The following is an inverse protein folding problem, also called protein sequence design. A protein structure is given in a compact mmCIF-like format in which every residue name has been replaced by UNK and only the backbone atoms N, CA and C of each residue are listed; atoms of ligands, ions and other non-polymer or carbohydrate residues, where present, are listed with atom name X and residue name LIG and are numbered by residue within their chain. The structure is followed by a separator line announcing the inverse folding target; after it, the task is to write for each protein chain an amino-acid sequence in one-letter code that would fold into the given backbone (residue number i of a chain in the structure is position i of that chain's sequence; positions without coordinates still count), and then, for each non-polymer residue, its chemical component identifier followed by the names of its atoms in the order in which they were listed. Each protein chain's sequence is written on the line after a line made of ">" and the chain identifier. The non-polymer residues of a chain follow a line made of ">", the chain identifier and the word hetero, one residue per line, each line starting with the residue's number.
data_IF_813128885663
#
_entry.id   IF_813128885663
#
_cell.length_a   1.000
_cell.length_b   1.000
_cell.length_c   1.000
_cell.angle_alpha   90.00
_cell.angle_beta   90.00
_cell.angle_gamma   90.00
#
_symmetry.space_group_name_H-M   'P 1'
#
loop_
_entity.id
_entity.type
_entity.pdbx_description
1 polymer ?
#
# COMPACT_ATOMS: atom_id res chain seq x y z
N UNK A 1 15.02 22.42 5.33
CA UNK A 1 15.78 21.83 5.73
C UNK A 1 15.07 20.34 5.90
N UNK A 2 15.90 19.24 5.07
CA UNK A 2 15.62 17.94 5.02
C UNK A 2 15.50 17.31 6.87
N UNK A 3 14.81 16.50 6.94
CA UNK A 3 14.73 15.94 7.66
C UNK A 3 15.68 14.56 7.83
N UNK A 4 16.47 13.89 9.39
CA UNK A 4 17.11 12.73 9.04
C UNK A 4 16.60 11.60 8.36
N UNK A 5 15.39 11.62 8.52
CA UNK A 5 13.79 11.18 8.45
C UNK A 5 13.97 11.17 6.96
N UNK A 6 13.64 12.23 6.02
CA UNK A 6 13.68 12.34 4.55
C UNK A 6 14.72 11.79 4.23
N UNK A 7 16.18 11.75 4.38
CA UNK A 7 17.26 11.29 4.31
C UNK A 7 17.01 9.82 3.89
N UNK A 8 16.60 9.30 4.47
CA UNK A 8 16.36 7.64 5.05
C UNK A 8 15.65 7.56 3.52
N UNK A 9 14.52 7.85 3.41
CA UNK A 9 13.90 7.72 1.99
C UNK A 9 14.40 8.27 0.74
N UNK A 10 15.18 9.53 0.61
CA UNK A 10 15.92 9.70 -0.42
C UNK A 10 17.17 8.65 -0.88
N UNK A 11 17.54 7.75 0.14
CA UNK A 11 18.53 6.78 -0.05
C UNK A 11 17.55 5.44 -0.44
N UNK A 12 16.64 5.41 0.16
CA UNK A 12 15.30 4.16 -0.35
C UNK A 12 15.53 4.45 -1.83
N UNK A 13 15.02 5.64 -2.32
CA UNK A 13 14.66 6.01 -3.46
C UNK A 13 15.37 5.76 -4.53
N UNK A 14 17.21 6.52 -4.28
CA UNK A 14 18.03 7.15 -5.48
C UNK A 14 19.18 6.27 -5.43
N UNK A 15 19.39 5.81 -3.77
CA UNK A 15 20.81 5.10 -3.72
C UNK A 15 21.02 3.64 -4.49
N UNK A 16 22.21 3.55 -5.37
CA UNK A 16 22.33 2.78 -6.06
C UNK A 16 23.29 1.78 -5.37
N UNK A 17 23.55 2.00 -4.20
CA UNK A 17 24.25 0.52 -3.53
C UNK A 17 23.37 0.00 -2.75
N UNK A 18 22.76 -1.48 -2.97
CA UNK A 18 22.27 -2.25 -1.98
C UNK A 18 22.10 -2.31 -1.12
N UNK A 19 23.17 -2.54 -0.49
CA UNK A 19 23.56 -2.77 1.07
C UNK A 19 23.43 -1.34 1.83
N UNK A 20 23.53 -0.15 1.15
CA UNK A 20 22.87 1.33 2.12
C UNK A 20 21.56 1.18 1.89
N UNK A 21 20.66 0.90 1.03
CA UNK A 21 19.80 0.80 0.87
C UNK A 21 18.91 -0.22 1.82
N UNK A 22 19.22 -0.92 2.38
CA UNK A 22 19.17 -2.20 3.10
C UNK A 22 19.26 -1.81 4.86
N UNK A 23 20.64 -0.77 4.84
CA UNK A 23 20.71 -0.31 6.25
C UNK A 23 19.92 1.04 6.22
N UNK A 24 19.53 1.25 5.44
CA UNK A 24 18.52 2.71 5.33
C UNK A 24 17.42 2.12 5.82
N UNK A 25 16.70 0.92 5.27
CA UNK A 25 15.42 0.30 5.54
C UNK A 25 15.63 -0.50 6.79
N UNK A 26 17.17 -0.74 7.59
CA UNK A 26 16.64 -1.45 8.82
C UNK A 26 16.84 0.40 9.79
N UNK A 27 17.27 0.87 9.51
CA UNK A 27 17.02 2.19 10.12
C UNK A 27 16.28 2.76 10.20
N UNK A 28 14.86 2.76 9.18
CA UNK A 28 13.37 3.11 9.18
C UNK A 28 12.58 2.29 10.06
N UNK A 29 13.16 0.68 10.11
CA UNK A 29 12.08 0.09 11.23
C UNK A 29 12.49 0.38 12.53
N UNK A 30 13.84 0.98 13.19
CA UNK A 30 14.40 1.29 14.16
C UNK A 30 13.93 2.39 14.56
N UNK A 31 13.79 3.32 13.82
CA UNK A 31 13.16 4.53 14.29
C UNK A 31 11.21 4.61 14.40
N UNK A 32 10.35 3.43 13.61
CA UNK A 32 8.99 3.17 13.98
C UNK A 32 8.90 2.24 15.04
N UNK A 33 9.69 1.68 15.72
CA UNK A 33 10.20 0.83 16.94
C UNK A 33 9.67 2.13 18.19
N UNK A 34 11.07 2.95 18.05
CA UNK A 34 11.70 4.13 18.57
C UNK A 34 10.29 5.34 19.36
N UNK A 35 9.37 5.19 18.04
CA UNK A 35 8.31 6.37 17.85
C UNK A 35 7.02 5.77 17.46
N UNK A 36 6.53 5.39 18.23
CA UNK A 36 4.85 4.88 17.27
C UNK A 36 4.05 5.79 16.82
N UNK A 37 3.80 7.36 16.91
CA UNK A 37 3.44 8.15 16.90
C UNK A 37 4.06 8.15 15.15
N UNK A 38 5.23 7.93 14.98
CA UNK A 38 5.75 8.52 13.20
C UNK A 38 5.41 7.32 12.35
N UNK A 39 5.00 6.04 12.90
CA UNK A 39 4.67 5.02 12.18
C UNK A 39 3.77 5.09 10.46
N UNK A 40 2.41 5.97 10.87
CA UNK A 40 1.55 6.18 10.03
C UNK A 40 2.40 7.09 9.13
N UNK A 41 3.19 8.05 9.43
CA UNK A 41 3.49 9.17 8.41
C UNK A 41 4.72 7.88 8.10
N UNK A 42 5.62 7.47 8.04
CA UNK A 42 6.43 6.24 7.77
C UNK A 42 5.68 5.55 6.48
N UNK A 43 4.38 4.82 6.92
CA UNK A 43 4.02 3.97 5.89
C UNK A 43 3.47 4.71 4.78
N UNK A 44 3.17 6.56 5.57
CA UNK A 44 2.47 7.17 4.32
C UNK A 44 3.35 7.58 2.79
N UNK A 45 4.76 7.63 3.91
CA UNK A 45 5.83 7.69 2.64
C UNK A 45 5.95 6.55 1.93
N UNK A 46 6.39 5.54 2.12
CA UNK A 46 6.82 4.24 1.52
C UNK A 46 5.49 3.91 0.60
N UNK A 47 4.38 3.80 0.66
CA UNK A 47 3.65 3.32 -0.38
C UNK A 47 3.60 3.95 -1.64
N UNK A 48 3.89 5.55 -2.17
CA UNK A 48 4.45 5.63 -3.31
C UNK A 48 5.92 4.81 -3.73
N UNK A 49 7.02 4.40 -3.27
CA UNK A 49 7.95 4.09 -3.44
C UNK A 49 7.59 2.69 -3.66
N UNK A 50 6.16 1.62 -3.33
CA UNK A 50 5.85 0.78 -3.48
C UNK A 50 5.63 0.55 -5.21
N UNK A 51 5.28 2.19 -5.83
CA UNK A 51 4.59 1.95 -7.04
C UNK A 51 5.52 2.81 -8.04
N UNK A 52 6.68 3.02 -7.61
CA UNK A 52 7.97 3.48 -7.89
C UNK A 52 8.06 2.69 -9.06
N UNK A 53 8.81 3.62 -10.62
CA UNK A 53 9.13 2.96 -11.89
C UNK A 53 10.57 2.10 -11.84
N UNK A 54 11.32 2.56 -10.65
CA UNK A 54 12.76 1.64 -10.36
C UNK A 54 12.34 0.39 -9.73
N UNK A 55 12.42 -0.32 -9.89
CA UNK A 55 12.30 -2.21 -9.01
C UNK A 55 13.18 -2.16 -7.92
N UNK A 56 14.18 -1.12 -7.86
CA UNK A 56 15.32 -1.63 -6.74
C UNK A 56 14.23 -0.38 -5.75
N UNK A 57 13.79 0.63 -5.89
CA UNK A 57 13.35 1.02 -4.61
C UNK A 57 12.03 -0.06 -4.43
N UNK A 58 11.25 -0.47 -5.12
CA UNK A 58 10.61 -1.54 -4.76
C UNK A 58 10.66 -2.14 -3.59
N UNK A 59 11.77 -2.90 -3.67
CA UNK A 59 12.39 -3.91 -3.07
C UNK A 59 12.75 -3.38 -1.98
N UNK A 60 13.49 -2.09 -1.84
CA UNK A 60 14.35 -1.23 -0.81
C UNK A 60 12.84 -0.92 0.13
N UNK A 61 12.14 -0.35 -0.59
CA UNK A 61 10.35 -0.14 -0.16
C UNK A 61 10.07 -1.26 1.04
N UNK A 62 9.87 -2.58 0.08
CA UNK A 62 9.07 -3.75 0.61
C UNK A 62 10.66 -3.86 2.48
N UNK A 63 11.26 -4.02 2.08
CA UNK A 63 12.24 -4.54 3.08
C UNK A 63 12.37 -3.50 4.03
N UNK A 64 12.40 -2.09 3.93
CA UNK A 64 11.99 -0.87 5.12
C UNK A 64 10.55 -1.78 5.65
N UNK A 65 9.31 -2.01 5.15
CA UNK A 65 8.06 -2.56 6.09
C UNK A 65 8.32 -3.43 6.36
N UNK A 66 9.05 -4.57 6.16
CA UNK A 66 9.42 -5.95 6.88
C UNK A 66 10.35 -5.81 7.86
N UNK A 67 11.18 -5.07 8.28
CA UNK A 67 11.43 -4.29 9.35
C UNK A 67 10.91 -3.57 10.15
N UNK A 68 10.16 -2.65 10.05
CA UNK A 68 8.69 -2.13 10.34
C UNK A 68 8.06 -3.29 11.47
N UNK A 69 7.39 -4.25 10.59
CA UNK A 69 6.51 -5.38 10.60
C UNK A 69 7.26 -6.24 12.20
N UNK A 70 8.69 -6.56 11.66
CA UNK A 70 8.85 -7.53 12.55
C UNK A 70 9.57 -6.75 14.25
N UNK A 71 8.87 -5.54 14.12
CA UNK A 71 9.17 -4.52 15.30
C UNK A 71 7.90 -4.48 16.07
N UNK A 72 6.56 -4.66 15.71
CA UNK A 72 5.50 -4.33 16.20
C UNK A 72 5.16 -5.40 16.82
N UNK A 73 4.51 -5.48 17.95
CA UNK A 73 3.87 -6.48 18.56
C UNK A 73 2.82 -7.40 17.78
N UNK A 74 2.82 -8.81 18.32
CA UNK A 74 1.92 -9.26 17.79
C UNK A 74 0.39 -8.87 17.86
N UNK A 75 -0.22 -8.63 16.67
CA UNK A 75 -1.94 -8.66 16.58
C UNK A 75 -2.90 -9.73 17.27
N UNK A 76 -3.32 -10.31 18.42
CA UNK A 76 -3.88 -10.60 19.38
C UNK A 76 -5.26 -10.34 18.70
N UNK A 77 -6.32 -10.55 17.90
CA UNK A 77 -7.70 -10.37 18.63
C UNK A 77 -8.26 -10.85 19.32
N UNK A 78 -8.99 -10.36 20.36
CA UNK A 78 -9.98 -10.68 21.42
C UNK A 78 -10.99 -11.87 20.43
N UNK A 79 -10.86 -13.13 19.91
CA UNK A 79 -12.01 -13.76 19.64
C UNK A 79 -12.83 -13.99 20.43
N UNK A 80 -14.06 -13.23 20.75
CA UNK A 80 -15.26 -13.34 21.82
C UNK A 80 -16.17 -14.27 20.56
N UNK A 81 -15.48 -15.41 20.87
CA UNK A 81 -16.97 -16.78 20.04
C UNK A 81 -17.91 -16.80 21.22
N UNK A 82 -19.16 -16.09 20.30
CA UNK A 82 -20.19 -16.15 20.33
C UNK A 82 -20.60 -15.80 19.39
N UNK A 83 -20.42 -16.48 17.99
CA UNK A 83 -21.20 -16.29 17.15
C UNK A 83 -20.63 -17.33 16.18
N UNK A 84 -20.86 -18.93 16.30
CA UNK A 84 -20.87 -20.08 15.52
C UNK A 84 -21.62 -19.27 14.12
N UNK A 85 -20.51 -18.73 13.15
CA UNK A 85 -21.15 -18.61 11.30
C UNK A 85 -22.06 -19.38 11.19
N UNK A 86 -23.40 -19.54 11.49
CA UNK A 86 -24.19 -20.22 10.43
C UNK A 86 -23.25 -19.86 8.75
N UNK A 87 -22.96 -21.30 8.05
CA UNK A 87 -22.47 -21.15 6.96
C UNK A 87 -23.02 -20.31 5.77
N UNK A 88 -24.26 -20.24 5.89
CA UNK A 88 -25.40 -19.58 5.02
C UNK A 88 -25.23 -17.81 4.96
N UNK A 89 -24.66 -17.35 5.44
CA UNK A 89 -25.25 -15.52 5.37
C UNK A 89 -23.47 -15.02 4.91
N UNK A 90 -23.05 -15.43 3.80
CA UNK A 90 -21.34 -15.19 3.36
C UNK A 90 -21.59 -13.88 2.86
N UNK A 91 -22.74 -14.32 1.69
CA UNK A 91 -23.57 -13.47 0.58
C UNK A 91 -23.69 -11.94 0.80
N UNK A 92 -23.82 -11.48 2.04
CA UNK A 92 -24.94 -10.17 2.10
C UNK A 92 -23.56 -9.15 3.18
N UNK A 93 -22.34 -9.44 2.74
CA UNK A 93 -21.67 -8.36 3.88
C UNK A 93 -20.15 -8.03 2.77
N UNK A 94 -20.09 -8.33 1.47
CA UNK A 94 -18.61 -7.46 0.48
C UNK A 94 -17.84 -8.53 0.89
N UNK A 95 -17.83 -9.87 1.91
CA UNK A 95 -16.36 -10.40 2.03
C UNK A 95 -16.56 -11.88 1.05
N UNK A 96 -15.74 -12.24 0.33
CA UNK A 96 -15.57 -12.81 -0.18
C UNK A 96 -14.94 -13.99 0.44
N UNK A 97 -15.59 -15.49 0.07
CA UNK A 97 -15.33 -17.05 0.33
C UNK A 97 -14.23 -17.33 -0.41
N UNK A 98 -13.27 -18.13 0.37
CA UNK A 98 -12.90 -19.03 -0.20
C UNK A 98 -13.49 -20.35 -1.00
N UNK A 99 -14.76 -21.27 -0.17
CA UNK A 99 -15.59 -22.39 -0.46
C UNK A 99 -15.54 -21.57 -2.04
N UNK A 100 -16.24 -20.38 -2.07
CA UNK A 100 -16.95 -20.15 -2.82
C UNK A 100 -16.65 -19.81 -4.26
N UNK A 101 -14.77 -19.95 -4.51
CA UNK A 101 -14.11 -19.12 -5.08
C UNK A 101 -14.18 -20.35 -6.63
N UNK A 102 -14.94 -19.80 -7.64
CA UNK A 102 -15.28 -20.53 -8.82
C UNK A 102 -13.73 -19.77 -10.01
N UNK A 103 -12.56 -20.92 -10.03
CA UNK A 103 -11.97 -20.52 -10.95
C UNK A 103 -12.61 -20.37 -12.26
N UNK A 104 -13.20 -20.98 -12.92
CA UNK A 104 -13.84 -20.98 -14.11
C UNK A 104 -14.61 -19.80 -14.66
N UNK A 105 -15.74 -19.30 -13.75
CA UNK A 105 -15.67 -17.49 -13.99
C UNK A 105 -14.90 -16.50 -13.89
N UNK A 106 -13.38 -16.64 -12.98
CA UNK A 106 -12.81 -16.23 -12.75
C UNK A 106 -12.19 -15.93 -14.68
N UNK A 107 -11.68 -17.02 -14.42
CA UNK A 107 -11.43 -17.11 -16.40
C UNK A 107 -11.98 -16.98 -17.43
N UNK A 108 -13.38 -17.13 -17.15
CA UNK A 108 -14.27 -16.60 -18.41
C UNK A 108 -14.17 -15.46 -18.18
N UNK A 109 -14.51 -14.67 -17.33
CA UNK A 109 -15.08 -13.34 -17.28
C UNK A 109 -14.47 -12.32 -16.32
N UNK A 110 -13.22 -12.36 -15.85
CA UNK A 110 -12.28 -11.75 -14.88
C UNK A 110 -11.23 -10.68 -16.00
N UNK A 111 -11.30 -9.82 -15.38
CA UNK A 111 -10.15 -8.65 -16.23
C UNK A 111 -8.78 -9.17 -16.37
N UNK A 112 -8.27 -9.09 -17.76
CA UNK A 112 -7.20 -9.45 -17.47
C UNK A 112 -6.13 -8.31 -16.98
N UNK A 113 -4.95 -8.69 -16.38
CA UNK A 113 -4.11 -8.23 -15.96
C UNK A 113 -2.52 -8.33 -16.75
N UNK A 114 -2.68 -7.60 -17.69
CA UNK A 114 -1.23 -6.96 -18.35
C UNK A 114 0.10 -6.70 -17.87
N UNK A 115 1.10 -6.12 -18.65
CA UNK A 115 1.83 -5.51 -17.89
C UNK A 115 1.22 -3.93 -17.93
N UNK A 116 1.45 -3.49 -17.24
CA UNK A 116 1.48 -2.06 -16.85
C UNK A 116 1.87 -1.20 -17.62
N UNK A 117 1.31 0.02 -18.59
CA UNK A 117 2.12 1.04 -19.27
C UNK A 117 2.47 1.64 -18.49
N UNK A 118 3.90 1.95 -18.87
CA UNK A 118 4.56 3.32 -17.47
C UNK A 118 3.90 4.35 -17.74
N UNK A 119 2.40 5.01 -19.02
CA UNK A 119 2.04 5.65 -19.11
C UNK A 119 0.67 6.09 -18.19
N UNK A 120 0.63 4.94 -18.02
CA UNK A 120 -0.85 4.85 -16.51
C UNK A 120 0.22 4.69 -15.23
N UNK A 121 0.91 4.38 -15.07
CA UNK A 121 1.43 4.50 -13.56
C UNK A 121 1.58 6.14 -13.38
N UNK A 122 2.39 6.96 -14.66
CA UNK A 122 2.47 7.95 -14.49
C UNK A 122 1.37 8.90 -13.81
N UNK A 123 0.41 8.82 -14.20
CA UNK A 123 -1.33 9.22 -14.05
C UNK A 123 -1.87 9.09 -13.06
N UNK A 124 -1.57 7.31 -12.45
CA UNK A 124 -1.88 7.31 -10.78
C UNK A 124 -0.63 7.98 -9.51
N UNK A 125 0.56 8.10 -9.81
CA UNK A 125 1.70 8.57 -9.05
C UNK A 125 1.44 10.16 -8.70
N UNK A 126 1.00 10.50 -9.79
CA UNK A 126 0.37 11.95 -10.10
C UNK A 126 -0.36 12.75 -8.75
N UNK A 127 -1.24 11.34 -8.46
CA UNK A 127 -2.31 11.72 -7.63
C UNK A 127 -1.77 12.54 -5.76
N UNK A 128 -0.68 12.84 -6.22
CA UNK A 128 -0.31 13.96 -5.14
C UNK A 128 -0.10 12.93 -3.61
N UNK A 129 0.32 11.96 -3.24
CA UNK A 129 1.26 11.58 -2.21
C UNK A 129 2.40 12.20 -1.42
N UNK A 130 3.29 12.99 -2.41
CA UNK A 130 4.23 12.99 -1.34
C UNK A 130 3.94 14.90 -1.33
N UNK A 131 3.21 15.34 -2.35
CA UNK A 131 2.86 16.76 -1.60
C UNK A 131 2.15 16.60 -0.06
N UNK A 132 1.09 15.63 0.37
CA UNK A 132 0.62 15.60 1.75
C UNK A 132 1.30 15.62 2.69
N UNK A 133 2.42 14.97 2.62
CA UNK A 133 3.48 14.85 3.71
C UNK A 133 3.95 15.78 4.15
N UNK A 134 4.48 17.00 3.23
CA UNK A 134 5.04 18.10 3.64
C UNK A 134 4.10 19.26 3.89
N UNK A 135 2.88 18.98 4.08
CA UNK A 135 1.97 20.06 4.57
C UNK A 135 1.32 19.61 5.92
N UNK A 136 1.55 18.30 6.56
CA UNK A 136 1.10 17.84 7.62
C UNK A 136 1.52 18.22 9.17
N UNK A 137 2.70 19.47 9.24
CA UNK A 137 3.00 19.90 10.07
C UNK A 137 1.99 21.20 10.28
N UNK A 138 1.06 21.35 10.06
CA UNK A 138 0.08 22.75 9.62
C UNK A 138 -1.78 22.50 9.07
N UNK A 139 -2.48 21.88 10.25
CA UNK A 139 -3.65 21.55 10.09
C UNK A 139 -4.10 20.68 9.74
N UNK A 140 -5.26 19.59 10.97
CA UNK A 140 -6.53 19.31 10.65
C UNK A 140 -7.06 18.06 9.77
N UNK A 141 -6.74 16.76 10.64
CA UNK A 141 -7.19 15.60 9.78
C UNK A 141 -9.00 16.01 9.00
N UNK A 142 -8.68 15.67 7.96
CA UNK A 142 -9.85 15.57 7.41
C UNK A 142 -9.81 14.69 6.26
N UNK A 143 -10.69 13.70 6.25
CA UNK A 143 -10.61 12.50 5.96
C UNK A 143 -12.00 12.53 4.49
N UNK A 144 -11.23 12.93 3.29
CA UNK A 144 -12.21 12.57 2.45
C UNK A 144 -12.46 11.28 2.11
N UNK A 145 -13.90 11.05 1.77
CA UNK A 145 -14.44 9.47 1.91
C UNK A 145 -13.85 9.12 0.29
N UNK A 146 -13.80 8.41 -0.01
CA UNK A 146 -13.53 7.65 -1.22
C UNK A 146 -14.61 7.45 -1.71
N UNK A 147 -15.38 8.24 -3.42
CA UNK A 147 -16.24 7.74 -4.11
C UNK A 147 -15.65 6.97 -5.45
N UNK A 148 -16.13 5.49 -5.47
CA UNK A 148 -15.63 4.96 -6.22
C UNK A 148 -16.60 5.39 -8.12
N UNK A 149 -15.79 6.18 -8.32
CA UNK A 149 -16.33 6.42 -9.78
C UNK A 149 -15.82 5.43 -10.49
N UNK A 150 -16.28 4.10 -10.60
CA UNK A 150 -15.62 3.00 -12.10
C UNK A 150 -16.70 3.38 -13.18
N UNK A 151 -15.72 4.07 -14.09
CA UNK A 151 -15.65 4.69 -15.33
C UNK A 151 -14.52 3.40 -16.28
N UNK A 152 -16.29 2.23 -16.02
CA UNK A 152 -15.88 1.38 -17.46
C UNK A 152 -16.08 1.87 -18.46
N UNK A 153 -15.79 2.42 -19.28
CA UNK A 153 -16.88 2.40 -20.35
C UNK A 153 -16.24 1.39 -21.53
N UNK A 154 -17.83 0.88 -21.27
CA UNK A 154 -18.60 -0.36 -22.42
C UNK A 154 -18.68 0.07 -23.57
N UNK A 155 -18.75 -0.71 -24.87
CA UNK A 155 -19.42 -0.56 -26.04
C UNK A 155 -19.09 0.56 -27.00
N UNK A 156 -19.06 0.71 -28.34
CA UNK A 156 -19.35 -0.01 -29.26
C UNK A 156 -18.35 -0.74 -30.32
N UNK A 157 -18.51 -2.03 -31.07
CA UNK A 157 -17.50 -2.03 -31.77
C UNK A 157 -19.00 -2.26 -33.54
N UNK A 158 -18.87 -1.38 -34.52
CA UNK A 158 -19.62 -1.74 -35.31
C UNK A 158 -19.33 -3.00 -36.18
N UNK A 159 -20.70 -3.54 -36.70
CA UNK A 159 -20.77 -4.10 -38.04
C UNK A 159 -20.33 -4.17 -38.98
#
# INVERSE_FOLDING_TARGET
>A
MTSRLDRLFVLLESCPNASLRTAAAEQLGEIAKSSPSSIDYVFTCLIPLLRHKNWASRIAASEAIRHIVRHLPDWEPTLNCQSYIDQKDVSTNGFLSLSGLRIDYVLAQGARLYSMDARELDKNNSRGYFERCKKNNENAMECDTFDPQTDIQSQILPT
#
